data_IF_027987518885
#
_entry.id   IF_027987518885
#
_cell.length_a   1.000
_cell.length_b   1.000
_cell.length_c   1.000
_cell.angle_alpha   90.00
_cell.angle_beta   90.00
_cell.angle_gamma   90.00
#
_symmetry.space_group_name_H-M   'P 1'
#
loop_
_entity.id
_entity.type
_entity.pdbx_description
1 polymer ?
#
# COMPACT_ATOMS: atom_id res chain seq x y z
N UNK A 1 3.16 1.52 5.22
CA UNK A 1 2.53 0.73 5.09
C UNK A 1 0.90 0.61 5.32
N UNK A 2 1.28 0.86 6.64
CA UNK A 2 0.03 0.34 7.35
C UNK A 2 -1.14 1.61 7.24
N UNK A 3 -1.15 2.78 7.33
CA UNK A 3 -1.26 3.95 6.36
C UNK A 3 -1.91 3.64 4.87
N UNK A 4 -1.40 2.95 4.06
CA UNK A 4 -1.93 3.04 2.42
C UNK A 4 -2.79 1.25 2.72
N UNK A 5 -2.62 0.07 3.35
CA UNK A 5 -3.48 -0.15 3.42
C UNK A 5 -4.88 -0.24 4.38
N UNK A 6 -5.03 0.90 5.26
CA UNK A 6 -6.14 1.19 6.02
C UNK A 6 -6.59 1.87 5.27
N UNK A 7 -6.27 2.80 4.22
CA UNK A 7 -6.87 3.81 3.61
C UNK A 7 -7.33 3.39 2.22
N UNK A 8 -6.63 2.16 1.78
CA UNK A 8 -7.19 1.65 0.69
C UNK A 8 -8.48 0.19 0.81
N UNK A 9 -7.91 -0.22 1.92
CA UNK A 9 -8.89 -1.17 2.39
C UNK A 9 -10.52 -0.27 2.45
N UNK A 10 -10.45 1.15 2.92
CA UNK A 10 -11.83 1.71 3.33
C UNK A 10 -12.30 2.16 2.05
N UNK A 11 -11.21 2.27 0.94
CA UNK A 11 -11.75 3.20 -0.15
C UNK A 11 -12.41 1.62 -1.30
N UNK A 12 -12.16 0.46 -0.31
CA UNK A 12 -12.30 -0.34 -1.62
C UNK A 12 -14.03 -0.73 -1.54
N UNK A 13 -14.99 -1.12 -2.74
CA UNK A 13 -16.23 -2.16 -2.59
C UNK A 13 -16.22 -3.36 -3.20
N UNK A 14 -15.04 -3.80 -3.56
CA UNK A 14 -15.15 -5.21 -4.59
C UNK A 14 -14.16 -5.98 -3.40
N UNK A 15 -14.41 -7.37 -3.95
CA UNK A 15 -13.65 -8.55 -3.35
C UNK A 15 -12.20 -8.60 -3.40
N UNK A 16 -11.44 -8.02 -3.14
CA UNK A 16 -10.25 -7.37 -3.04
C UNK A 16 -9.23 -7.41 -1.66
N UNK A 17 -8.22 -9.02 -1.92
CA UNK A 17 -7.63 -8.69 -0.45
C UNK A 17 -6.41 -7.90 -0.10
N UNK A 18 -6.18 -6.92 1.09
CA UNK A 18 -5.42 -6.45 1.01
C UNK A 18 -4.54 -6.94 2.23
N UNK A 19 -3.42 -6.49 2.01
CA UNK A 19 -2.51 -6.71 2.97
C UNK A 19 -1.52 -6.03 3.30
N UNK A 20 -0.42 -5.81 4.35
CA UNK A 20 0.68 -4.89 4.19
C UNK A 20 2.18 -5.63 5.11
N UNK A 21 3.00 -5.39 4.53
CA UNK A 21 4.43 -5.95 5.24
C UNK A 21 5.26 -5.12 5.65
N UNK A 22 6.15 -5.65 6.04
CA UNK A 22 7.13 -4.57 5.91
C UNK A 22 8.56 -5.76 5.73
N UNK A 23 9.52 -4.62 4.95
CA UNK A 23 11.32 -5.55 4.63
C UNK A 23 11.66 -5.55 5.29
N UNK A 24 11.64 -5.05 7.00
CA UNK A 24 12.50 -5.15 7.89
C UNK A 24 11.45 -6.01 9.29
N UNK A 25 12.49 -7.05 10.10
CA UNK A 25 11.75 -7.81 11.08
C UNK A 25 12.06 -7.22 12.17
N UNK A 26 12.03 -5.60 12.37
CA UNK A 26 12.18 -4.48 14.06
C UNK A 26 11.67 -5.44 14.89
N UNK A 27 9.61 -5.02 14.96
CA UNK A 27 9.29 -5.05 15.46
C UNK A 27 7.61 -5.70 14.99
N UNK A 28 7.39 -7.38 15.25
CA UNK A 28 6.63 -8.10 14.60
C UNK A 28 5.98 -8.55 15.62
N UNK A 29 4.06 -7.93 14.91
CA UNK A 29 2.90 -8.11 15.83
C UNK A 29 2.54 -6.64 16.33
N UNK A 30 3.86 -5.88 16.45
CA UNK A 30 3.37 -4.08 16.71
C UNK A 30 2.27 -3.71 15.79
N UNK A 31 1.40 -2.45 16.86
CA UNK A 31 0.45 -2.50 16.06
C UNK A 31 0.89 -0.47 14.90
N UNK A 32 0.68 -0.19 14.19
CA UNK A 32 1.17 1.08 13.88
C UNK A 32 1.58 1.96 14.79
N UNK A 33 2.22 3.26 14.60
CA UNK A 33 2.50 4.25 15.84
C UNK A 33 1.21 5.05 16.16
N UNK A 34 1.35 5.28 17.08
CA UNK A 34 0.05 6.19 17.84
C UNK A 34 -0.51 7.38 17.22
N UNK A 35 0.79 8.16 16.88
CA UNK A 35 0.21 9.47 16.03
C UNK A 35 -0.14 9.19 14.56
N UNK A 36 0.44 8.26 13.76
CA UNK A 36 -0.17 7.66 13.10
C UNK A 36 -0.78 7.30 13.01
N UNK A 37 -1.65 6.37 13.73
CA UNK A 37 -3.34 6.35 13.65
C UNK A 37 -4.19 7.76 14.31
N UNK A 38 -3.45 8.30 14.82
CA UNK A 38 -4.11 9.69 15.27
C UNK A 38 -4.77 10.69 14.11
N UNK A 39 -3.73 10.38 13.05
CA UNK A 39 -3.68 11.49 12.19
C UNK A 39 -4.83 10.60 11.06
N UNK A 40 -4.62 9.31 10.83
CA UNK A 40 -5.55 8.40 9.83
C UNK A 40 -6.62 8.59 10.33
N UNK A 41 -7.33 7.98 11.92
CA UNK A 41 -8.07 8.76 12.42
C UNK A 41 -9.43 9.95 12.64
N UNK A 42 -8.42 10.67 12.40
CA UNK A 42 -8.76 11.89 11.95
C UNK A 42 -9.82 12.13 10.73
N UNK A 43 -9.07 11.83 9.44
CA UNK A 43 -9.94 11.32 8.31
C UNK A 43 -10.65 10.20 8.32
N UNK A 44 -10.94 9.42 9.46
CA UNK A 44 -11.91 8.27 9.38
C UNK A 44 -11.54 6.78 8.94
N UNK A 45 -10.01 6.89 9.00
CA UNK A 45 -9.34 5.85 8.44
C UNK A 45 -8.75 5.05 9.86
N UNK A 46 -9.69 3.85 10.40
CA UNK A 46 -9.46 2.66 11.47
C UNK A 46 -8.13 1.74 11.41
N UNK A 47 -6.55 2.33 12.18
CA UNK A 47 -5.57 1.36 11.66
C UNK A 47 -5.22 0.81 12.97
N UNK A 48 -6.40 0.37 14.03
CA UNK A 48 -6.24 -0.14 15.23
C UNK A 48 -5.76 -1.73 15.11
N UNK A 49 -6.36 -2.33 14.02
CA UNK A 49 -5.84 -3.49 14.07
C UNK A 49 -5.26 -4.11 13.31
N UNK A 50 -4.37 -3.13 12.50
CA UNK A 50 -3.17 -2.91 11.93
C UNK A 50 -1.99 -3.73 12.72
N UNK A 51 -1.30 -4.90 12.32
CA UNK A 51 0.26 -5.23 13.13
C UNK A 51 1.31 -5.34 12.08
N UNK A 52 2.35 -5.55 12.36
CA UNK A 52 3.33 -5.02 11.51
C UNK A 52 3.99 -7.03 11.15
N UNK A 53 4.25 -7.22 10.37
CA UNK A 53 5.16 -8.54 9.63
C UNK A 53 5.79 -8.10 8.95
N UNK A 54 6.68 -9.51 8.30
CA UNK A 54 8.00 -8.98 7.75
C UNK A 54 7.14 -9.33 6.50
N UNK A 55 7.51 -9.17 4.89
CA UNK A 55 7.35 -9.97 3.88
C UNK A 55 8.20 -11.31 3.55
N UNK A 56 7.35 -12.32 3.09
CA UNK A 56 7.82 -13.49 2.88
C UNK A 56 7.82 -14.09 1.45
N UNK A 57 8.67 -15.16 1.23
CA UNK A 57 8.48 -15.47 -0.36
C UNK A 57 7.11 -15.95 -0.81
N UNK A 58 6.11 -16.73 0.15
CA UNK A 58 5.05 -16.48 -0.47
C UNK A 58 4.06 -15.38 -0.89
N UNK A 59 4.49 -14.50 -0.11
CA UNK A 59 3.44 -12.85 -0.81
C UNK A 59 3.77 -12.96 -1.61
N UNK A 60 4.60 -13.45 -2.50
CA UNK A 60 5.05 -12.31 -4.11
C UNK A 60 4.63 -13.87 -4.66
N UNK A 61 3.37 -14.84 -4.30
CA UNK A 61 3.39 -15.94 -5.45
C UNK A 61 1.40 -15.44 -4.80
N UNK A 62 1.19 -15.10 -3.56
CA UNK A 62 -0.28 -14.86 -3.44
C UNK A 62 -1.04 -13.64 -3.45
N UNK A 63 -0.10 -13.00 -3.91
CA UNK A 63 -0.73 -11.35 -4.65
C UNK A 63 -0.51 -11.04 -5.31
N UNK A 64 -1.48 -10.52 -6.35
CA UNK A 64 -1.30 -10.42 -7.95
C UNK A 64 -0.49 -8.72 -7.83
N UNK A 65 -0.43 -7.79 -7.20
CA UNK A 65 0.16 -6.96 -7.24
C UNK A 65 0.72 -6.47 -5.27
N UNK A 66 2.21 -6.20 -5.53
CA UNK A 66 3.08 -5.47 -4.48
C UNK A 66 3.43 -4.70 -4.44
N UNK A 67 3.42 -3.07 -4.18
CA UNK A 67 3.59 -2.04 -3.84
C UNK A 67 4.88 -1.27 -2.66
N UNK A 68 5.75 -1.21 -3.60
CA UNK A 68 6.96 -0.19 -2.59
C UNK A 68 6.60 0.86 -2.07
N UNK A 69 6.73 1.40 -0.98
CA UNK A 69 6.44 2.63 -0.45
C UNK A 69 7.45 4.05 -0.58
N UNK A 70 9.11 3.43 -1.08
CA UNK A 70 10.16 4.06 -1.20
C UNK A 70 11.16 2.90 -1.87
N UNK A 71 12.34 3.64 -2.16
CA UNK A 71 13.25 2.89 -3.09
C UNK A 71 13.98 1.78 -2.24
N UNK A 72 14.48 2.02 -0.79
CA UNK A 72 14.48 1.09 0.04
C UNK A 72 13.93 -0.67 0.37
N UNK A 73 12.48 -0.05 0.00
CA UNK A 73 11.36 -1.19 0.16
C UNK A 73 11.45 -1.89 -1.06
N UNK A 74 11.34 -1.11 -2.33
CA UNK A 74 11.54 -1.61 -3.68
C UNK A 74 12.88 -2.50 -3.47
N UNK A 75 14.03 -2.08 -3.25
CA UNK A 75 15.59 -3.00 -3.71
C UNK A 75 15.25 -4.23 -2.73
N UNK A 76 14.99 -3.61 -1.26
CA UNK A 76 14.86 -5.20 -0.20
C UNK A 76 13.63 -6.02 -0.84
N UNK A 77 12.80 -5.72 -1.59
CA UNK A 77 11.56 -6.43 -2.13
C UNK A 77 12.05 -7.22 -3.32
N UNK A 78 12.76 -6.31 -4.51
CA UNK A 78 13.20 -6.92 -5.45
C UNK A 78 14.69 -7.75 -5.35
N UNK A 79 15.08 -8.06 -4.33
CA UNK A 79 15.98 -8.92 -3.76
C UNK A 79 16.11 -10.21 -3.36
N UNK A 80 14.28 -10.47 -2.58
CA UNK A 80 13.89 -10.93 -2.27
C UNK A 80 12.72 -12.35 -3.25
N UNK A 81 12.40 -10.99 -3.92
CA UNK A 81 11.17 -11.37 -5.46
C UNK A 81 11.50 -12.43 -5.88
N UNK A 82 11.40 -14.12 -6.22
CA UNK A 82 11.47 -14.17 -7.71
C UNK A 82 11.22 -13.65 -9.10
N UNK A 83 12.14 -14.29 -9.81
CA UNK A 83 11.93 -13.60 -11.19
C UNK A 83 10.61 -13.72 -11.86
N UNK A 84 9.88 -14.79 -11.63
CA UNK A 84 8.75 -15.25 -11.97
C UNK A 84 7.53 -14.28 -11.80
N UNK A 85 7.85 -13.33 -10.68
CA UNK A 85 6.53 -12.53 -10.27
C UNK A 85 7.50 -10.98 -10.29
N UNK A 86 8.68 -10.90 -10.63
CA UNK A 86 8.84 -9.16 -10.82
C UNK A 86 8.06 -8.82 -11.11
N UNK A 87 7.33 -8.77 -12.55
CA UNK A 87 6.25 -7.99 -12.88
C UNK A 87 5.41 -7.39 -11.90
N UNK A 88 5.18 -8.24 -10.80
CA UNK A 88 3.80 -7.83 -9.61
C UNK A 88 4.45 -6.45 -8.52
N UNK A 89 5.87 -6.10 -8.61
CA UNK A 89 6.44 -5.07 -7.80
C UNK A 89 6.59 -3.59 -9.12
N UNK A 90 5.70 -2.80 -7.66
CA UNK A 90 5.48 -1.76 -8.57
C UNK A 90 5.60 -0.14 -7.19
N UNK A 91 6.32 0.55 -7.59
CA UNK A 91 5.75 1.88 -6.31
C UNK A 91 4.64 2.32 -5.85
N UNK A 92 4.11 2.49 -4.62
CA UNK A 92 2.79 3.08 -4.54
C UNK A 92 2.52 4.67 -5.17
N UNK A 93 3.80 4.85 -5.40
CA UNK A 93 3.29 6.67 -5.98
C UNK A 93 3.16 6.74 -7.21
N UNK A 94 3.55 5.70 -8.04
CA UNK A 94 3.18 5.77 -9.58
C UNK A 94 1.54 5.51 -9.93
N UNK A 95 0.74 5.39 -9.01
CA UNK A 95 -0.52 5.14 -9.34
C UNK A 95 -0.98 7.25 -8.98
N UNK A 96 0.16 7.52 -8.48
CA UNK A 96 -0.78 8.74 -7.65
C UNK A 96 -1.58 9.89 -8.92
N UNK A 97 -2.63 10.28 -8.99
CA UNK A 97 -3.39 11.01 -10.08
C UNK A 97 -3.13 12.58 -10.26
N UNK A 98 -2.58 13.17 -9.30
CA UNK A 98 -2.40 14.56 -8.51
C UNK A 98 -1.53 15.14 -8.40
N UNK A 99 -0.55 14.15 -7.57
CA UNK A 99 0.77 14.31 -7.20
C UNK A 99 1.65 13.74 -7.42
N UNK A 100 3.27 14.06 -8.02
CA UNK A 100 4.27 13.91 -8.45
C UNK A 100 5.66 13.52 -7.81
N UNK A 101 5.34 12.28 -6.63
CA UNK A 101 6.15 12.14 -5.87
C UNK A 101 7.25 10.68 -6.22
N UNK A 102 8.74 10.53 -6.18
CA UNK A 102 8.76 8.75 -6.53
C UNK A 102 8.81 8.05 -5.60
N UNK A 103 8.57 8.66 -4.02
CA UNK A 103 8.25 7.86 -2.80
C UNK A 103 7.08 8.32 -2.17
N UNK A 104 6.72 8.09 -0.44
CA UNK A 104 6.14 8.28 0.13
C UNK A 104 6.80 8.04 1.27
N UNK A 105 7.15 9.59 1.60
CA UNK A 105 8.27 9.50 3.18
C UNK A 105 7.80 9.25 4.27
N UNK A 106 8.65 9.31 5.06
CA UNK A 106 8.60 8.64 6.19
C UNK A 106 8.38 9.99 7.07
N UNK A 107 7.26 9.87 7.94
CA UNK A 107 6.18 11.04 8.34
C UNK A 107 6.84 11.57 9.55
N UNK A 108 8.00 10.71 10.37
CA UNK A 108 8.58 10.89 11.33
C UNK A 108 9.49 12.39 11.61
N UNK A 109 9.58 13.25 10.03
CA UNK A 109 10.85 14.00 9.64
C UNK A 109 10.08 15.19 9.77
N UNK A 110 8.86 15.18 9.58
CA UNK A 110 7.85 16.53 9.36
C UNK A 110 6.99 16.81 10.51
N UNK A 111 6.93 15.91 11.11
CA UNK A 111 6.26 16.49 12.04
C UNK A 111 4.74 16.24 12.13
N UNK A 112 3.41 17.14 12.70
CA UNK A 112 2.44 16.62 12.20
C UNK A 112 2.03 16.99 10.58
N UNK A 113 2.61 18.00 9.72
CA UNK A 113 2.71 18.52 8.72
C UNK A 113 3.61 17.15 7.95
N UNK A 114 3.66 16.27 8.04
CA UNK A 114 4.54 15.06 7.97
C UNK A 114 3.92 14.42 7.89
N UNK A 115 2.48 13.81 8.70
CA UNK A 115 1.84 13.15 8.93
C UNK A 115 0.94 13.17 7.86
N UNK A 116 0.38 14.67 7.35
CA UNK A 116 -0.26 15.16 6.81
C UNK A 116 -0.38 14.78 5.55
N UNK A 117 1.22 14.92 5.28
CA UNK A 117 1.49 15.37 3.87
C UNK A 117 1.41 13.82 3.58
N UNK A 118 1.73 12.59 4.07
CA UNK A 118 1.73 11.50 3.66
C UNK A 118 0.31 10.53 3.28
N UNK A 119 -0.66 11.04 4.08
CA UNK A 119 -2.03 10.92 4.30
C UNK A 119 -2.26 11.21 3.08
N UNK A 120 -2.20 12.88 2.66
CA UNK A 120 -2.61 13.39 0.90
C UNK A 120 -1.99 12.06 0.05
N UNK A 121 -0.76 11.93 0.30
CA UNK A 121 0.14 11.29 -0.49
C UNK A 121 -0.72 9.39 -0.93
N UNK A 122 -0.82 9.63 -0.19
CA UNK A 122 -1.53 7.80 -0.04
C UNK A 122 -2.91 7.90 -0.39
N UNK A 123 -3.78 8.80 -0.08
CA UNK A 123 -4.99 8.74 -0.73
C UNK A 123 -5.34 9.02 -2.30
N UNK A 124 -4.28 10.05 -2.86
CA UNK A 124 -4.17 9.82 -4.27
C UNK A 124 -4.01 8.68 -4.64
N UNK A 125 -2.90 8.00 -4.35
CA UNK A 125 -2.34 6.90 -5.08
C UNK A 125 -3.50 6.03 -4.77
N UNK A 126 -3.87 6.04 -3.52
CA UNK A 126 -5.04 4.61 -3.52
C UNK A 126 -6.22 4.82 -4.32
N UNK A 127 -6.26 6.28 -4.80
CA UNK A 127 -7.20 6.36 -5.58
C UNK A 127 -7.05 6.03 -7.10
N UNK A 128 -6.32 5.87 -7.41
CA UNK A 128 -4.93 5.91 -8.82
C UNK A 128 -5.12 4.32 -8.87
N UNK A 129 -4.77 3.76 -7.63
CA UNK A 129 -4.97 2.46 -7.38
C UNK A 129 -6.15 1.53 -7.52
N UNK A 130 -7.43 2.23 -6.93
CA UNK A 130 -8.55 1.70 -7.26
C UNK A 130 -8.85 1.61 -8.56
N UNK A 131 -8.65 2.35 -9.17
CA UNK A 131 -9.20 2.53 -10.69
C UNK A 131 -8.15 1.79 -11.41
N UNK A 132 -7.06 1.43 -11.15
CA UNK A 132 -6.52 0.52 -12.00
C UNK A 132 -6.33 -1.06 -12.06
N UNK A 133 -7.06 -1.31 -10.37
CA UNK A 133 -7.57 -2.37 -9.32
C UNK A 133 -9.04 -2.71 -10.67
N UNK A 134 -9.78 -2.16 -10.68
CA UNK A 134 -10.85 -1.60 -11.15
C UNK A 134 -11.06 -2.52 -12.82
N UNK A 135 -10.23 -1.42 -13.13
CA UNK A 135 -9.92 -2.04 -14.55
C UNK A 135 -9.54 -3.32 -14.96
N UNK A 136 -8.32 -3.79 -13.89
CA UNK A 136 -8.32 -5.16 -14.47
C UNK A 136 -8.86 -6.29 -13.99
N UNK A 137 -10.03 -5.83 -13.10
CA UNK A 137 -11.60 -6.58 -12.73
C UNK A 137 -12.21 -7.16 -14.09
N UNK A 138 -12.72 -6.10 -14.76
CA UNK A 138 -13.20 -5.70 -15.90
C UNK A 138 -12.85 -6.55 -17.27
N UNK A 139 -11.39 -6.37 -17.09
CA UNK A 139 -10.77 -7.03 -18.00
C UNK A 139 -10.77 -8.81 -18.11
N UNK A 140 -10.74 -9.03 -16.74
CA UNK A 140 -10.54 -10.47 -16.28
C UNK A 140 -12.21 -11.30 -16.04
N UNK A 141 -12.99 -10.18 -16.20
CA UNK A 141 -14.76 -10.83 -16.78
C UNK A 141 -15.19 -11.27 -18.11
N UNK A 142 -15.01 -12.46 -18.56
CA UNK A 142 -15.66 -12.81 -20.12
C UNK A 142 -16.86 -11.87 -20.57
N UNK A 143 -16.75 -10.74 -21.37
CA UNK A 143 -17.61 -10.25 -22.30
C UNK A 143 -18.99 -11.33 -22.04
N UNK A 144 -20.44 -10.23 -21.85
CA UNK A 144 -21.08 -10.71 -22.12
C UNK A 144 -21.90 -11.00 -23.52
N UNK A 145 -21.74 -12.56 -23.55
CA UNK A 145 -22.26 -12.72 -24.92
C UNK A 145 -24.00 -12.02 -25.10
N UNK A 146 -24.83 -11.51 -25.98
CA UNK A 146 -25.87 -11.55 -25.87
C UNK A 146 -26.52 -12.11 -27.67
#
# INVERSE_FOLDING_TARGET
>A
SPTAHGVFRHKITHSVVVDSAGTHNYHPGEPPNTRTQRHAAQRGYDLSDLRARQITDADFARYDLILAMDWDNLALAQDLCPPAHAHKLRRMTEFCLQFDSPVVPDPYYGGSQGFEEVLDLVEDACEGLLRHVQRQLQTQVPPVQH
#
